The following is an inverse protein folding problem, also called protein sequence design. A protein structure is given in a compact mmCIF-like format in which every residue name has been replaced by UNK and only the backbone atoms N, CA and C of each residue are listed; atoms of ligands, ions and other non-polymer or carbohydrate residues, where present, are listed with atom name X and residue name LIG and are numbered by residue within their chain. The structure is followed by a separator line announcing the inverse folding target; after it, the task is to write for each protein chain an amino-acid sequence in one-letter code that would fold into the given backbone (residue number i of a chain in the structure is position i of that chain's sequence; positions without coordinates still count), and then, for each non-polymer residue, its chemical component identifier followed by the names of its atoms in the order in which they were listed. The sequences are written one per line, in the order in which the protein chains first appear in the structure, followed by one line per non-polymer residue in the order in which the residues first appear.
data_IF_230200114655
#
_entry.id   IF_230200114655
#
_cell.length_a   1.000
_cell.length_b   1.000
_cell.length_c   1.000
_cell.angle_alpha   90.00
_cell.angle_beta   90.00
_cell.angle_gamma   90.00
#
_symmetry.space_group_name_H-M   'P 1'
#
loop_
_entity.id
_entity.type
_entity.pdbx_description
1 polymer ?
#
# COMPACT_ATOMS: atom_id res chain seq x y z
N UNK A 1 -30.68 16.31 1.26
CA UNK A 1 -29.86 14.60 1.15
C UNK A 1 -29.00 14.56 -0.13
N UNK A 2 -29.08 15.45 -1.33
CA UNK A 2 -28.66 15.26 -2.51
C UNK A 2 -27.04 15.92 -3.16
N UNK A 3 -26.66 17.31 -2.40
CA UNK A 3 -25.74 17.80 -2.38
C UNK A 3 -24.24 16.99 -1.00
N UNK A 4 -24.95 16.86 -0.25
CA UNK A 4 -23.94 16.44 0.34
C UNK A 4 -23.19 14.79 -0.13
N UNK A 5 -23.96 14.15 -0.97
CA UNK A 5 -23.72 12.82 -1.72
C UNK A 5 -22.72 13.60 -2.78
N UNK A 6 -22.83 14.91 -3.74
CA UNK A 6 -22.53 15.15 -4.91
C UNK A 6 -20.94 15.79 -4.39
N UNK A 7 -20.84 16.41 -3.33
CA UNK A 7 -19.45 16.84 -2.60
C UNK A 7 -18.69 16.10 -2.46
N UNK A 8 -18.99 15.11 -1.10
CA UNK A 8 -18.19 13.35 -1.04
C UNK A 8 -18.50 13.25 -2.31
N UNK A 9 -18.87 12.39 -2.85
CA UNK A 9 -18.74 11.98 -4.58
C UNK A 9 -17.31 12.61 -5.58
N UNK A 10 -17.27 14.42 -5.42
CA UNK A 10 -16.21 15.06 -5.89
C UNK A 10 -15.07 15.04 -5.60
N UNK A 11 -15.49 15.13 -3.89
CA UNK A 11 -14.22 14.71 -3.18
C UNK A 11 -13.42 13.43 -3.04
N UNK A 12 -14.16 12.42 -2.98
CA UNK A 12 -14.12 11.01 -3.24
C UNK A 12 -13.73 10.99 -4.46
N UNK A 13 -13.73 11.30 -6.07
CA UNK A 13 -13.54 11.42 -7.12
C UNK A 13 -11.71 12.08 -7.49
N UNK A 14 -11.67 13.32 -7.02
CA UNK A 14 -10.17 13.45 -6.22
C UNK A 14 -9.68 12.78 -5.70
N UNK A 15 -9.79 12.28 -4.55
CA UNK A 15 -8.71 11.32 -4.35
C UNK A 15 -8.76 10.06 -4.16
N UNK A 16 -9.92 9.59 -5.03
CA UNK A 16 -10.37 8.23 -5.63
C UNK A 16 -10.38 7.78 -7.13
N UNK A 17 -9.99 8.58 -7.89
CA UNK A 17 -10.58 8.13 -9.49
C UNK A 17 -9.83 7.13 -9.52
N UNK A 18 -10.76 5.89 -9.67
CA UNK A 18 -10.16 5.11 -10.60
C UNK A 18 -9.86 5.03 -12.49
N UNK A 19 -8.54 4.97 -12.64
CA UNK A 19 -8.08 4.92 -13.64
C UNK A 19 -8.66 3.72 -14.23
N UNK A 20 -9.70 3.48 -14.74
CA UNK A 20 -9.92 2.45 -15.60
C UNK A 20 -8.85 1.62 -16.28
N UNK A 21 -8.85 0.40 -16.01
CA UNK A 21 -8.15 -0.55 -16.93
C UNK A 21 -8.41 -2.08 -16.69
N UNK A 22 -9.10 -2.49 -18.36
CA UNK A 22 -9.40 -3.62 -18.65
C UNK A 22 -8.54 -5.20 -17.54
N UNK A 23 -9.50 -5.60 -17.07
CA UNK A 23 -9.17 -6.58 -16.04
C UNK A 23 -8.81 -7.59 -17.12
N UNK A 24 -6.75 -8.67 -17.20
CA UNK A 24 -6.72 -9.37 -17.83
C UNK A 24 -6.45 -10.40 -16.25
N UNK A 25 -7.23 -11.76 -16.45
CA UNK A 25 -6.93 -12.21 -15.17
C UNK A 25 -5.99 -13.07 -15.78
N UNK A 26 -4.62 -13.54 -15.07
CA UNK A 26 -3.38 -14.19 -15.50
C UNK A 26 -3.15 -15.22 -14.49
N UNK A 27 -3.55 -16.43 -14.94
CA UNK A 27 -3.25 -17.68 -14.56
C UNK A 27 -1.97 -17.49 -14.65
N UNK A 28 -0.78 -18.27 -13.27
CA UNK A 28 0.79 -18.53 -13.70
C UNK A 28 0.85 -19.37 -15.15
N UNK A 29 1.55 -18.01 -15.43
CA UNK A 29 2.73 -18.91 -16.21
C UNK A 29 3.54 -17.46 -17.21
N UNK A 30 4.16 -17.72 -17.65
CA UNK A 30 5.24 -16.13 -17.51
C UNK A 30 4.71 -15.48 -19.07
N UNK A 31 3.91 -14.40 -18.41
CA UNK A 31 3.34 -13.35 -19.75
C UNK A 31 3.99 -13.09 -20.54
N UNK A 32 3.68 -12.87 -21.63
CA UNK A 32 3.95 -12.26 -23.27
C UNK A 32 4.86 -10.84 -23.24
N UNK A 33 4.79 -10.49 -21.93
CA UNK A 33 5.85 -8.99 -21.27
C UNK A 33 7.17 -9.47 -20.70
N UNK A 34 6.85 -11.05 -20.64
CA UNK A 34 8.51 -11.62 -19.67
C UNK A 34 8.12 -11.30 -18.34
N UNK A 35 6.91 -11.59 -17.99
CA UNK A 35 6.69 -11.30 -16.42
C UNK A 35 7.02 -12.94 -15.86
N UNK A 36 7.45 -12.51 -14.63
CA UNK A 36 7.44 -13.74 -13.87
C UNK A 36 6.57 -13.80 -12.04
N UNK A 37 5.68 -14.38 -12.04
CA UNK A 37 4.72 -14.01 -10.91
C UNK A 37 4.97 -15.63 -9.72
N UNK A 38 5.94 -14.94 -8.66
CA UNK A 38 6.32 -15.78 -7.92
C UNK A 38 5.10 -15.63 -6.85
N UNK A 39 5.06 -17.00 -5.78
CA UNK A 39 4.48 -16.89 -4.75
C UNK A 39 4.99 -15.33 -3.92
N UNK A 40 4.47 -14.89 -2.82
CA UNK A 40 4.86 -13.55 -2.25
C UNK A 40 6.04 -14.32 -0.98
N UNK A 41 5.70 -16.03 -0.39
CA UNK A 41 6.29 -16.27 0.29
C UNK A 41 7.71 -16.67 0.06
N UNK A 42 8.09 -16.90 -1.85
CA UNK A 42 9.53 -16.98 -2.39
C UNK A 42 10.11 -15.59 -3.18
N UNK A 43 8.87 -14.80 -3.49
CA UNK A 43 9.38 -13.67 -3.59
C UNK A 43 10.12 -12.75 -3.03
N UNK A 44 9.14 -12.17 -1.72
CA UNK A 44 9.43 -11.40 -0.50
C UNK A 44 10.68 -11.41 0.23
N UNK A 45 11.16 -12.56 0.77
CA UNK A 45 12.78 -12.83 0.74
C UNK A 45 13.72 -12.04 -0.17
N UNK A 46 13.69 -12.50 -1.18
CA UNK A 46 14.46 -12.26 -1.93
C UNK A 46 14.45 -10.71 -2.51
N UNK A 47 13.28 -9.66 -2.41
CA UNK A 47 13.24 -8.26 -2.73
C UNK A 47 13.93 -8.00 -0.97
N UNK A 48 13.46 -8.67 -0.02
CA UNK A 48 14.11 -8.14 1.27
C UNK A 48 15.91 -8.35 1.62
N UNK A 49 16.37 -9.40 0.84
CA UNK A 49 17.98 -9.18 0.65
C UNK A 49 18.48 -8.45 -0.71
N UNK A 50 17.76 -8.05 -1.36
CA UNK A 50 18.20 -7.02 -2.42
C UNK A 50 17.91 -5.61 -1.84
N UNK A 51 17.35 -5.48 -1.16
CA UNK A 51 16.98 -4.11 -0.35
C UNK A 51 18.26 -3.81 0.44
N UNK A 52 18.56 -4.92 1.29
CA UNK A 52 19.86 -4.69 2.45
C UNK A 52 20.89 -4.85 1.53
N UNK A 53 21.68 -5.40 0.48
CA UNK A 53 22.26 -5.46 -0.94
C UNK A 53 22.61 -3.82 -0.79
N UNK A 54 21.76 -2.87 -0.70
CA UNK A 54 21.19 -1.46 -1.55
C UNK A 54 21.02 -0.90 -2.82
N UNK A 55 20.21 -2.05 -3.03
CA UNK A 55 19.47 -2.27 -4.15
C UNK A 55 17.89 -1.88 -4.36
N UNK A 56 17.95 -1.12 -4.80
CA UNK A 56 15.73 -0.90 -5.36
C UNK A 56 15.28 -2.04 -5.97
N UNK A 57 13.87 -2.00 -4.97
CA UNK A 57 12.95 -3.40 -5.94
C UNK A 57 11.26 -2.73 -6.25
N UNK A 58 11.23 -2.73 -7.55
CA UNK A 58 10.04 -2.03 -7.70
C UNK A 58 8.82 -3.44 -7.73
N UNK A 59 7.71 -3.63 -6.82
CA UNK A 59 7.10 -5.12 -6.75
C UNK A 59 5.59 -4.02 -7.13
N UNK A 60 4.39 -5.46 -7.95
CA UNK A 60 2.99 -5.58 -7.83
C UNK A 60 2.16 -5.70 -6.53
N UNK A 61 1.70 -4.90 -6.28
CA UNK A 61 0.74 -4.62 -4.91
C UNK A 61 -0.40 -5.56 -5.10
N UNK A 62 -0.21 -6.32 -4.35
CA UNK A 62 -1.15 -7.79 -4.30
C UNK A 62 -2.38 -7.58 -3.00
N UNK A 63 -3.49 -8.16 -3.40
CA UNK A 63 -4.08 -8.09 -2.19
C UNK A 63 -5.24 -6.60 -1.59
N UNK A 64 -5.97 -6.59 -1.34
CA UNK A 64 -6.78 -5.12 -0.98
C UNK A 64 -6.50 -4.06 0.08
N UNK A 65 -5.18 -5.04 0.98
CA UNK A 65 -4.94 -4.16 1.99
C UNK A 65 -4.84 -2.90 2.47
N UNK A 66 -3.97 -2.46 1.61
CA UNK A 66 -3.74 -0.78 0.73
C UNK A 66 -4.50 -0.43 0.28
N UNK A 67 -6.04 -0.54 0.32
CA UNK A 67 -7.01 0.62 -0.08
C UNK A 67 -7.06 1.77 0.48
N UNK A 68 -7.13 2.64 0.63
CA UNK A 68 -7.48 3.30 -1.17
C UNK A 68 -6.88 3.72 -1.74
N UNK A 69 -4.70 4.02 -1.43
CA UNK A 69 -4.03 4.02 -1.61
C UNK A 69 -3.12 3.59 -2.81
N UNK A 70 -3.31 1.92 -2.84
CA UNK A 70 -2.80 1.64 -3.80
C UNK A 70 -3.97 0.15 -3.91
N UNK A 71 -3.76 -0.12 -5.48
CA UNK A 71 -5.43 -1.08 -5.87
C UNK A 71 -4.36 -2.56 -6.57
N UNK A 72 -5.30 -3.15 -5.94
CA UNK A 72 -4.40 -4.67 -6.37
C UNK A 72 -4.32 -4.89 -8.10
N UNK A 73 -3.68 -5.19 -8.33
CA UNK A 73 -2.51 -5.84 -9.53
C UNK A 73 -2.35 -4.43 -10.46
N UNK A 74 -2.53 -3.17 -10.12
CA UNK A 74 -3.08 -1.72 -10.98
C UNK A 74 -1.44 -1.00 -9.99
N UNK A 75 -1.25 -1.07 -8.85
CA UNK A 75 -0.08 -0.27 -8.81
C UNK A 75 0.85 -1.10 -8.65
N UNK A 76 2.18 -0.25 -8.27
CA UNK A 76 3.43 -0.92 -7.94
C UNK A 76 4.23 -0.11 -7.29
N UNK A 77 4.80 -0.10 -6.43
CA UNK A 77 5.79 0.48 -5.48
C UNK A 77 7.11 -0.15 -5.63
N UNK A 78 7.79 1.27 -5.60
CA UNK A 78 9.20 1.31 -5.19
C UNK A 78 9.73 0.97 -3.67
N UNK A 79 10.66 0.19 -3.72
CA UNK A 79 11.15 0.17 -2.02
C UNK A 79 12.70 0.38 -2.50
N UNK A 80 12.74 0.68 -1.52
CA UNK A 80 14.55 1.31 -1.06
C UNK A 80 14.40 0.93 0.75
N UNK A 81 15.63 0.47 0.89
CA UNK A 81 16.56 -0.04 2.55
C UNK A 81 15.74 0.98 3.25
N UNK A 82 15.51 0.75 4.82
CA UNK A 82 14.57 1.78 5.17
C UNK A 82 15.87 2.58 6.16
N UNK A 83 16.47 3.41 5.95
CA UNK A 83 17.65 4.79 6.30
C UNK A 83 16.56 4.89 7.53
N UNK A 84 15.24 5.34 7.51
CA UNK A 84 14.64 5.73 8.53
C UNK A 84 12.96 5.60 8.48
N UNK A 85 12.51 4.80 9.35
CA UNK A 85 11.27 4.68 9.46
C UNK A 85 10.24 5.69 10.95
N UNK A 86 9.51 6.41 9.64
CA UNK A 86 8.37 7.14 10.72
C UNK A 86 7.08 6.62 10.82
N UNK A 87 6.04 7.19 11.68
CA UNK A 87 4.71 7.18 11.27
C UNK A 87 3.96 7.71 10.35
N UNK A 88 3.37 6.98 9.43
CA UNK A 88 2.61 7.64 8.16
C UNK A 88 3.27 6.20 7.13
N UNK A 89 4.48 6.64 6.81
CA UNK A 89 5.44 5.29 5.86
C UNK A 89 4.63 4.07 6.10
N UNK A 90 4.91 3.91 5.01
CA UNK A 90 4.23 2.43 4.29
C UNK A 90 5.70 1.55 3.87
N UNK A 91 5.59 0.45 4.72
CA UNK A 91 6.77 -0.34 4.87
C UNK A 91 6.78 -2.07 4.70
N UNK A 92 7.50 -2.66 3.95
CA UNK A 92 7.99 -4.06 3.90
C UNK A 92 7.99 -3.98 5.36
N UNK A 93 7.34 -5.16 5.62
CA UNK A 93 8.06 -5.75 7.15
C UNK A 93 7.59 -7.44 7.52
N UNK A 94 9.30 -8.02 7.89
CA UNK A 94 8.92 -9.27 8.10
C UNK A 94 7.66 -9.49 9.91
N UNK A 95 6.37 -9.87 9.54
CA UNK A 95 5.99 -9.71 11.11
C UNK A 95 6.56 -11.27 11.48
N UNK A 96 6.36 -12.47 10.97
CA UNK A 96 6.63 -13.64 11.66
C UNK A 96 7.77 -14.21 10.50
N UNK A 97 8.23 -15.66 11.00
CA UNK A 97 9.10 -16.11 9.86
C UNK A 97 8.55 -16.34 8.43
N UNK A 98 9.49 -15.80 7.61
CA UNK A 98 8.74 -16.08 6.24
C UNK A 98 7.33 -14.87 5.97
N UNK A 99 6.80 -14.56 6.71
CA UNK A 99 5.23 -13.64 6.79
C UNK A 99 5.62 -11.76 6.38
N UNK A 100 5.50 -11.91 5.41
CA UNK A 100 5.68 -10.44 5.25
C UNK A 100 4.56 -9.81 4.77
N UNK A 101 4.32 -8.52 5.24
CA UNK A 101 3.21 -7.45 5.11
C UNK A 101 3.88 -6.10 4.27
N UNK A 102 3.21 -5.35 3.53
CA UNK A 102 3.21 -4.21 2.75
C UNK A 102 2.07 -3.37 3.58
N UNK A 103 2.54 -2.57 4.04
CA UNK A 103 1.14 -1.74 5.69
C UNK A 103 2.36 -0.83 6.01
N UNK A 104 1.31 0.16 6.52
CA UNK A 104 1.44 1.60 7.16
C UNK A 104 1.80 1.42 8.43
N UNK A 105 2.96 2.42 9.00
CA UNK A 105 3.31 2.10 10.42
C UNK A 105 2.09 3.43 10.73
N UNK A 106 1.86 3.12 11.71
CA UNK A 106 -0.03 3.52 12.22
C UNK A 106 0.81 4.27 13.96
N UNK A 107 1.51 3.45 14.53
CA UNK A 107 2.38 3.82 15.72
C UNK A 107 3.89 3.88 15.77
N UNK A 108 4.49 4.50 16.48
CA UNK A 108 5.76 3.66 17.06
C UNK A 108 6.01 3.91 18.28
N UNK A 109 6.58 3.11 19.84
CA UNK A 109 6.92 2.89 20.86
C UNK A 109 8.56 2.51 20.59
N UNK A 110 9.26 3.48 20.77
CA UNK A 110 10.98 2.72 20.93
C UNK A 110 11.23 2.15 19.70
N UNK A 111 11.78 0.55 19.65
CA UNK A 111 12.10 -0.06 18.76
C UNK A 111 10.57 -0.90 18.10
N UNK A 112 9.71 -1.08 18.81
CA UNK A 112 8.32 -1.76 18.78
C UNK A 112 7.28 -0.22 17.58
N UNK A 113 7.18 -0.95 16.30
CA UNK A 113 6.38 -0.30 16.01
C UNK A 113 5.20 -1.25 15.65
N UNK A 114 3.80 -0.84 15.23
CA UNK A 114 2.47 -0.87 14.85
C UNK A 114 2.23 -0.69 13.28
N UNK A 115 1.36 -1.85 12.65
CA UNK A 115 1.61 -1.60 11.01
C UNK A 115 0.20 -1.60 10.84
N UNK A 116 -0.42 -1.31 10.09
CA UNK A 116 -2.25 -1.62 9.47
C UNK A 116 -2.16 -1.57 8.18
N UNK A 117 -2.55 -2.26 7.83
CA UNK A 117 -3.07 -1.97 6.18
C UNK A 117 -4.48 -0.60 5.76
N UNK A 118 -4.08 -0.22 4.92
CA UNK A 118 -5.01 1.01 4.57
C UNK A 118 -6.44 0.88 4.79
N UNK A 119 -6.95 -0.12 4.16
CA UNK A 119 -7.63 -0.60 4.16
C UNK A 119 -8.35 -1.74 5.41
N UNK A 120 -7.86 -1.94 5.71
CA UNK A 120 -7.99 -2.90 7.14
C UNK A 120 -8.73 -1.81 8.54
N UNK A 121 -10.07 -2.58 8.89
CA UNK A 121 -10.87 -1.41 10.03
C UNK A 121 -10.22 -2.21 11.31
N UNK A 122 -9.71 -3.37 11.44
CA UNK A 122 -8.99 -4.03 12.87
C UNK A 122 -7.88 -4.39 13.27
N UNK A 123 -7.71 -5.69 12.15
CA UNK A 123 -6.30 -6.06 12.05
C UNK A 123 -5.22 -5.01 11.94
N UNK A 124 -4.13 -5.00 13.24
CA UNK A 124 -2.66 -4.45 13.42
C UNK A 124 -2.04 -5.50 13.36
N UNK A 125 -0.69 -5.37 12.72
CA UNK A 125 0.82 -6.30 12.92
C UNK A 125 1.28 -5.26 14.49
N UNK A 126 2.43 -6.22 14.73
CA UNK A 126 3.10 -5.61 15.43
C UNK A 126 4.84 -6.28 15.13
N UNK A 127 5.54 -5.44 14.60
CA UNK A 127 7.18 -5.88 14.62
C UNK A 127 8.07 -4.91 14.96
N UNK A 128 9.43 -5.20 15.23
CA UNK A 128 9.93 -4.25 15.49
C UNK A 128 11.04 -3.57 14.66
N UNK A 129 11.34 -2.54 14.62
CA UNK A 129 12.50 -1.55 12.97
C UNK A 129 13.23 -2.55 12.41
N UNK A 130 13.98 -3.06 13.55
CA UNK A 130 14.56 -4.03 12.26
C UNK A 130 14.43 -5.00 11.72
N UNK A 131 13.06 -5.22 12.11
CA UNK A 131 12.38 -6.25 11.09
C UNK A 131 11.61 -5.40 9.72
N UNK A 132 11.88 -4.35 9.64
CA UNK A 132 11.63 -3.38 8.43
C UNK A 132 12.30 -3.94 7.27
N UNK A 133 11.82 -4.30 5.89
CA UNK A 133 12.59 -4.93 4.95
C UNK A 133 13.10 -3.37 4.47
N UNK A 134 11.89 -2.57 4.06
CA UNK A 134 11.90 -1.77 2.95
C UNK A 134 10.91 -0.69 3.72
N UNK A 135 11.24 0.81 2.76
CA UNK A 135 9.87 1.52 2.97
C UNK A 135 9.61 1.95 1.33
N UNK A 136 8.66 2.00 1.03
CA UNK A 136 8.02 2.83 -0.24
C UNK A 136 8.38 4.11 -0.40
N UNK A 137 8.98 4.22 -1.39
CA UNK A 137 9.77 5.36 -2.00
C UNK A 137 8.75 6.03 -3.01
N UNK A 138 8.22 5.53 -3.57
CA UNK A 138 7.48 5.97 -4.77
C UNK A 138 6.19 4.58 -5.06
N UNK A 139 4.86 5.46 -5.03
CA UNK A 139 3.99 4.84 -5.64
C UNK A 139 3.42 4.94 -7.38
N UNK A 140 3.29 3.98 -7.88
CA UNK A 140 3.37 3.99 -9.71
C UNK A 140 2.42 3.40 -10.21
N UNK A 141 1.82 4.21 -10.55
CA UNK A 141 0.12 3.98 -11.03
C UNK A 141 0.30 4.05 -12.62
N UNK A 142 -0.72 3.70 -13.26
CA UNK A 142 -0.68 3.84 -14.93
C UNK A 142 -1.13 5.18 -15.69
N UNK A 143 0.51 5.99 -15.93
CA UNK A 143 0.27 7.04 -16.36
C UNK A 143 0.99 8.16 -15.37
N UNK A 144 1.09 8.04 -14.11
CA UNK A 144 1.39 8.47 -13.34
C UNK A 144 2.99 8.00 -11.73
N UNK A 145 3.63 8.66 -11.79
CA UNK A 145 4.15 8.35 -10.79
C UNK A 145 4.41 9.22 -9.35
N UNK A 146 4.17 8.72 -8.18
CA UNK A 146 3.89 9.80 -6.43
C UNK A 146 5.15 9.40 -6.09
N UNK A 147 5.72 10.30 -5.55
CA UNK A 147 6.82 10.04 -4.64
C UNK A 147 5.75 9.80 -3.57
N UNK A 148 6.92 9.10 -2.48
CA UNK A 148 6.24 8.79 -0.51
C UNK A 148 6.28 9.75 -0.04
N UNK A 149 6.95 10.80 -0.66
CA UNK A 149 7.21 12.27 0.34
C UNK A 149 6.12 13.34 -0.40
N UNK A 150 5.44 12.96 -1.11
CA UNK A 150 4.53 13.90 -2.11
C UNK A 150 3.75 14.60 -1.12
N UNK A 151 3.73 15.94 -0.77
CA UNK A 151 2.79 16.86 0.34
C UNK A 151 0.92 16.38 0.28
N UNK A 152 0.54 16.51 -0.91
CA UNK A 152 -0.56 16.10 -1.15
C UNK A 152 -0.96 14.45 -0.10
N UNK A 153 -0.21 13.18 -0.65
CA UNK A 153 -0.47 11.99 -0.57
C UNK A 153 -0.24 12.26 0.88
N UNK A 154 1.05 12.28 1.83
CA UNK A 154 1.13 12.93 3.40
C UNK A 154 -0.37 13.17 3.65
N UNK A 155 -0.65 14.32 3.31
CA UNK A 155 -2.03 15.00 4.11
C UNK A 155 -3.15 14.08 3.87
N UNK A 156 -3.41 13.32 2.52
CA UNK A 156 -4.48 12.26 2.53
C UNK A 156 -4.04 11.31 3.59
N UNK A 157 -3.26 11.02 3.62
CA UNK A 157 -2.74 9.64 4.05
C UNK A 157 -2.89 10.05 5.96
N UNK A 158 -2.42 11.14 6.49
CA UNK A 158 -2.87 11.57 7.72
C UNK A 158 -4.48 11.97 7.85
N UNK A 159 -5.20 12.10 7.14
CA UNK A 159 -6.73 12.49 7.10
C UNK A 159 -6.90 10.97 7.06
N UNK A 160 -6.59 10.22 6.38
CA UNK A 160 -7.29 8.69 6.51
C UNK A 160 -7.24 8.28 7.82
N UNK A 161 -5.86 8.36 8.32
CA UNK A 161 -5.41 7.88 9.66
C UNK A 161 -6.39 8.66 11.20
N UNK A 162 -6.64 9.63 10.77
CA UNK A 162 -7.54 10.66 11.77
C UNK A 162 -8.80 9.81 11.14
N UNK A 163 -9.59 10.31 10.27
CA UNK A 163 -10.69 9.81 10.13
C UNK A 163 -11.08 7.99 10.00
N UNK A 164 -10.56 7.46 11.48
CA UNK A 164 -10.49 6.05 11.56
C UNK A 164 -11.95 5.44 12.09
N UNK A 165 -12.97 6.10 12.58
CA UNK A 165 -14.02 5.67 12.88
C UNK A 165 -15.07 5.81 11.95
N UNK A 166 -14.72 6.93 10.82
CA UNK A 166 -15.68 6.94 9.58
C UNK A 166 -15.37 5.90 8.29
N UNK A 167 -14.04 5.43 8.78
CA UNK A 167 -13.15 5.05 7.74
C UNK A 167 -14.18 3.42 6.98
N UNK A 168 -14.88 2.81 8.03
CA UNK A 168 -15.83 1.59 7.64
C UNK A 168 -16.50 2.12 6.51
N UNK A 169 -17.60 3.36 6.69
CA UNK A 169 -17.94 3.81 5.74
C UNK A 169 -18.03 4.30 4.64
N UNK A 170 -16.52 5.17 4.66
CA UNK A 170 -15.54 5.54 3.74
C UNK A 170 -15.29 4.07 2.58
N UNK A 171 -14.80 3.03 2.98
CA UNK A 171 -14.53 1.67 2.52
C UNK A 171 -16.25 1.26 1.92
N UNK A 172 -17.19 1.14 2.47
CA UNK A 172 -18.32 0.21 1.85
C UNK A 172 -18.74 1.58 1.25
N UNK A 173 -18.21 2.73 0.87
CA UNK A 173 -18.78 3.58 -0.49
C UNK A 173 -17.74 3.26 -1.47
N UNK A 174 -16.47 3.02 -1.17
CA UNK A 174 -15.77 3.09 -1.98
C UNK A 174 -15.57 1.34 -2.89
N UNK A 175 -15.98 0.72 -1.59
CA UNK A 175 -16.10 -0.38 -2.12
C UNK A 175 -17.15 -0.79 -3.29
N UNK A 176 -18.90 -0.14 -3.11
CA UNK A 176 -19.67 0.23 -4.03
C UNK A 176 -19.52 0.75 -5.06
N UNK A 177 -18.40 2.10 -5.61
CA UNK A 177 -17.80 2.11 -6.87
C UNK A 177 -16.70 1.61 -7.28
N UNK A 178 -16.30 0.58 -7.10
CA UNK A 178 -15.71 -0.28 -7.52
C UNK A 178 -16.31 -1.13 -8.49
N UNK A 179 -16.42 -1.04 -10.04
CA UNK A 179 -17.00 -2.11 -11.01
C UNK A 179 -17.09 -3.47 -10.91
#
# INVERSE_FOLDING_TARGET
MSVLKSVVKRALRCVLAPVRHKRERLDGTVDATGRMALPNDQLLPLVAQALEQGHTATIWVKGYSMRPFLEHERDRVRLAYPQCVRVGDAVLAQVARGHYVLHRVISAAGSLLTLQGDGNLQGVEYCRRDDVCGVVTEYIRPGRTISASDTRLCRQVRVWRFLRPVRRLLLLLYKATLP
#
